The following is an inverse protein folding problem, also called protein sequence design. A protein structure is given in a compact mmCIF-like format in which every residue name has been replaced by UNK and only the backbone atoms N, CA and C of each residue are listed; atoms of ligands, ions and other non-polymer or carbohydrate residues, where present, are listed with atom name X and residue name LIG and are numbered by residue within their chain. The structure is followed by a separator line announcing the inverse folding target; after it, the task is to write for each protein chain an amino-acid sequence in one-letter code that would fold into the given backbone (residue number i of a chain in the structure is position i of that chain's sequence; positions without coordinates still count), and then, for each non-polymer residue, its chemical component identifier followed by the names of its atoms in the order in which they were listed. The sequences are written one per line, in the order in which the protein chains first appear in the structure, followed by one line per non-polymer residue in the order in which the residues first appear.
data_IF_803962128884
#
_entry.id   IF_803962128884
#
_cell.length_a   1.000
_cell.length_b   1.000
_cell.length_c   1.000
_cell.angle_alpha   90.00
_cell.angle_beta   90.00
_cell.angle_gamma   90.00
#
_symmetry.space_group_name_H-M   'P 1'
#
loop_
_entity.id
_entity.type
_entity.pdbx_description
1 polymer ?
#
# COMPACT_ATOMS: atom_id res chain seq x y z
N UNK A 1 5.63 -13.82 -21.82
CA UNK A 1 6.46 -12.85 -20.82
C UNK A 1 5.53 -11.67 -20.59
N UNK A 2 4.85 -11.83 -19.43
CA UNK A 2 4.06 -10.52 -19.01
C UNK A 2 5.06 -9.39 -18.01
N UNK A 3 5.39 -8.46 -18.87
CA UNK A 3 6.32 -7.07 -19.11
C UNK A 3 5.95 -6.61 -17.42
N UNK A 4 6.64 -7.11 -16.24
CA UNK A 4 6.23 -6.70 -14.98
C UNK A 4 6.38 -5.37 -14.89
N UNK A 5 4.95 -4.40 -14.42
CA UNK A 5 5.13 -3.30 -14.74
C UNK A 5 5.77 -3.33 -13.17
N UNK A 6 6.96 -2.41 -13.62
CA UNK A 6 7.97 -2.03 -12.31
C UNK A 6 6.78 -1.43 -11.35
N UNK A 7 6.02 -1.95 -10.12
CA UNK A 7 5.64 -1.53 -9.05
C UNK A 7 6.68 -0.81 -8.12
N UNK A 8 6.22 0.11 -7.55
CA UNK A 8 7.30 0.92 -6.33
C UNK A 8 7.10 -0.09 -4.85
N UNK A 9 8.32 -0.37 -4.60
CA UNK A 9 9.12 -1.23 -3.08
C UNK A 9 9.02 -0.38 -1.86
N UNK A 10 8.51 -0.19 -0.67
CA UNK A 10 8.87 0.32 -0.21
C UNK A 10 9.48 -0.77 1.15
N UNK A 11 10.40 -0.68 1.41
CA UNK A 11 10.92 -1.86 2.09
C UNK A 11 11.14 -1.52 3.54
N UNK A 12 11.29 -2.53 4.39
CA UNK A 12 11.10 -2.84 5.18
C UNK A 12 11.86 -1.61 6.70
N UNK A 13 12.98 -1.43 6.59
CA UNK A 13 13.87 -0.43 6.88
C UNK A 13 13.24 1.10 6.61
N UNK A 14 12.07 1.41 6.33
CA UNK A 14 11.39 2.87 5.29
C UNK A 14 10.17 3.17 6.78
N UNK A 15 10.40 3.91 6.95
CA UNK A 15 8.80 4.75 7.81
C UNK A 15 8.59 5.88 6.53
N UNK A 16 7.22 6.07 6.50
CA UNK A 16 6.68 7.49 5.83
C UNK A 16 5.63 8.50 6.65
N UNK A 17 5.71 9.53 7.13
CA UNK A 17 4.53 9.98 7.62
C UNK A 17 4.45 11.34 6.96
N UNK A 18 3.09 11.29 6.50
CA UNK A 18 2.21 11.59 5.41
C UNK A 18 1.60 11.51 4.46
N UNK A 19 1.36 11.75 3.39
CA UNK A 19 0.83 11.10 2.34
C UNK A 19 1.42 10.58 0.92
N UNK A 20 1.01 9.25 1.23
CA UNK A 20 1.26 8.77 -0.42
C UNK A 20 0.50 8.33 -1.38
N UNK A 21 0.98 8.54 -2.79
CA UNK A 21 0.16 8.17 -3.97
C UNK A 21 1.32 7.76 -4.88
N UNK A 22 0.49 6.26 -5.73
CA UNK A 22 1.50 6.24 -6.55
C UNK A 22 0.32 5.38 -7.66
N UNK A 23 0.49 5.27 -8.96
CA UNK A 23 0.21 5.37 -10.22
C UNK A 23 -0.54 3.38 -10.31
N UNK A 24 0.44 2.45 -10.21
CA UNK A 24 0.11 0.83 -10.78
C UNK A 24 0.22 0.14 -9.91
N UNK A 25 1.53 0.00 -9.06
CA UNK A 25 1.26 -0.86 -7.86
C UNK A 25 2.33 -0.22 -7.07
N UNK A 26 1.78 -0.51 -6.34
CA UNK A 26 2.88 -0.25 -4.52
C UNK A 26 2.81 -1.51 -3.38
N UNK A 27 3.79 -1.96 -3.25
CA UNK A 27 4.55 -2.71 -2.26
C UNK A 27 5.41 -1.96 -1.07
N UNK A 28 4.44 -2.01 0.42
CA UNK A 28 4.86 -1.76 1.18
C UNK A 28 5.44 -3.30 2.14
N UNK A 29 6.45 -2.86 3.23
CA UNK A 29 7.01 -3.77 3.66
C UNK A 29 7.41 -3.27 4.86
N UNK A 30 7.41 -1.97 5.15
CA UNK A 30 7.84 -0.86 5.95
C UNK A 30 6.35 -0.36 6.80
N UNK A 31 6.69 1.02 7.86
CA UNK A 31 5.89 1.53 7.77
C UNK A 31 5.19 2.82 7.35
N UNK A 32 3.87 3.17 7.59
CA UNK A 32 3.57 4.12 7.15
C UNK A 32 2.22 4.81 7.90
N UNK A 33 2.33 6.17 8.53
CA UNK A 33 1.80 6.90 9.28
C UNK A 33 0.95 8.05 8.38
N UNK A 34 -0.34 8.05 8.04
CA UNK A 34 -1.15 8.75 7.45
C UNK A 34 -1.94 8.28 6.36
N UNK A 35 -1.83 9.02 5.27
CA UNK A 35 -2.59 8.72 4.22
C UNK A 35 -2.13 8.35 2.54
N UNK A 36 -2.89 7.07 2.00
CA UNK A 36 -2.64 6.40 0.86
C UNK A 36 -3.42 5.99 -0.06
N UNK A 37 -3.65 6.61 -0.87
CA UNK A 37 -4.16 6.78 -2.01
C UNK A 37 -3.74 6.50 -3.70
N UNK A 38 -4.53 6.01 -4.62
CA UNK A 38 -4.00 5.61 -5.20
C UNK A 38 -5.10 5.41 -6.57
N UNK A 39 -5.21 5.08 -8.11
CA UNK A 39 -6.52 4.41 -8.41
C UNK A 39 -5.33 3.00 -8.93
N UNK A 40 -4.58 2.44 -8.30
CA UNK A 40 -3.85 1.00 -8.70
C UNK A 40 -4.08 -0.06 -7.48
N UNK A 41 -3.06 -0.83 -7.41
CA UNK A 41 -3.01 -1.95 -6.21
C UNK A 41 -2.36 -1.77 -5.60
N UNK A 42 -2.62 -1.64 -4.26
CA UNK A 42 -1.67 -1.54 -2.70
C UNK A 42 -1.33 -2.91 -2.71
N UNK A 43 -0.06 -3.26 -2.37
CA UNK A 43 0.47 -4.73 -1.51
C UNK A 43 0.75 -4.50 -0.03
N UNK A 44 -0.20 -4.64 1.34
CA UNK A 44 0.59 -4.80 2.17
C UNK A 44 1.13 -5.90 2.88
N UNK A 45 2.47 -5.99 2.69
CA UNK A 45 3.44 -7.17 3.15
C UNK A 45 3.01 -7.52 4.22
N UNK A 46 4.02 -8.71 4.56
CA UNK A 46 4.15 -9.16 6.02
C UNK A 46 4.18 -8.22 7.35
N UNK A 47 5.55 -7.62 7.14
CA UNK A 47 6.18 -7.08 8.06
C UNK A 47 5.52 -5.31 7.83
N UNK A 48 5.09 -5.37 7.34
CA UNK A 48 4.18 -3.99 6.87
C UNK A 48 3.29 -3.45 7.94
N UNK A 49 3.06 -1.97 8.54
CA UNK A 49 2.71 -1.59 9.95
C UNK A 49 1.60 -0.38 9.28
N UNK A 50 0.82 -0.44 9.11
CA UNK A 50 -0.05 1.02 8.34
C UNK A 50 -1.31 1.75 9.87
N UNK A 51 -0.78 2.94 10.04
CA UNK A 51 -1.78 3.59 10.58
C UNK A 51 -2.25 4.81 9.85
N UNK A 52 -3.72 5.01 9.74
CA UNK A 52 -4.51 5.84 8.81
C UNK A 52 -5.52 5.40 7.58
N UNK A 53 -5.53 6.15 6.98
CA UNK A 53 -6.45 5.76 5.83
C UNK A 53 -6.40 5.67 4.00
N UNK A 54 -6.78 4.40 3.88
CA UNK A 54 -5.97 3.57 2.82
C UNK A 54 -7.44 3.85 1.82
N UNK A 55 -6.79 4.54 0.87
CA UNK A 55 -7.87 4.68 -0.75
C UNK A 55 -7.51 4.62 -2.10
N UNK A 56 -7.67 2.84 -2.49
CA UNK A 56 -7.26 2.30 -3.62
C UNK A 56 -7.63 1.39 -4.50
N UNK A 57 -7.51 1.22 -5.71
CA UNK A 57 -8.44 0.14 -6.28
C UNK A 57 -8.79 -1.05 -5.79
N UNK A 58 -7.75 -1.87 -5.30
CA UNK A 58 -7.34 -2.90 -5.16
C UNK A 58 -6.39 -3.23 -4.07
N UNK A 59 -6.71 -3.93 -3.15
CA UNK A 59 -5.70 -4.02 -1.83
C UNK A 59 -5.57 -5.67 -1.48
N UNK A 60 -4.42 -5.57 -1.26
CA UNK A 60 -3.84 -7.66 -0.78
C UNK A 60 -3.36 -7.07 0.80
N UNK A 61 -3.63 -7.43 1.82
CA UNK A 61 -3.19 -7.32 3.13
C UNK A 61 -2.86 -8.43 3.81
N UNK A 62 -1.74 -8.64 4.24
CA UNK A 62 -0.90 -9.61 4.73
C UNK A 62 0.08 -9.09 6.26
N UNK A 63 -0.03 -7.95 6.57
CA UNK A 63 0.68 -7.35 7.33
C UNK A 63 -1.06 -6.69 8.45
N UNK A 64 -0.38 -5.34 9.02
CA UNK A 64 -1.43 -5.10 9.85
C UNK A 64 -1.83 -3.46 9.71
N UNK A 65 -2.78 -3.11 9.33
CA UNK A 65 -3.42 -2.12 9.36
C UNK A 65 -4.33 -1.40 10.80
N UNK A 66 -4.09 -0.36 10.94
CA UNK A 66 -4.33 0.06 12.27
C UNK A 66 -5.49 1.49 11.44
N UNK A 67 -6.56 1.55 11.16
CA UNK A 67 -7.59 2.58 10.24
C UNK A 67 -8.64 2.12 9.54
N UNK A 68 -8.89 2.75 8.61
CA UNK A 68 -9.78 2.24 7.34
C UNK A 68 -9.05 2.04 6.13
N UNK A 69 -10.04 1.31 5.48
CA UNK A 69 -9.60 0.80 4.30
C UNK A 69 -10.82 0.67 3.23
N UNK A 70 -10.52 1.94 2.01
CA UNK A 70 -11.75 1.77 0.94
C UNK A 70 -11.06 1.34 0.02
N UNK A 71 -11.58 0.13 -0.21
CA UNK A 71 -10.93 -0.76 -2.02
C UNK A 71 -12.02 -0.60 -3.27
N UNK A 72 -11.83 0.44 -4.35
CA UNK A 72 -12.87 0.41 -5.36
C UNK A 72 -13.61 -0.98 -5.68
N UNK A 73 -12.74 -2.09 -5.93
CA UNK A 73 -12.85 -3.23 -6.55
C UNK A 73 -12.68 -4.62 -5.09
N UNK A 74 -13.60 -5.38 -5.19
CA UNK A 74 -13.28 -6.40 -3.68
C UNK A 74 -12.96 -7.99 -4.52
N UNK A 75 -11.98 -7.79 -4.07
CA UNK A 75 -11.34 -9.83 -4.42
C UNK A 75 -11.67 -10.68 -3.83
#
# INVERSE_FOLDING_TARGET
MSAGQLGGVLSSGVSITGSVKFRNQLQIDGEVKGTIESAGTLTIGKHAHIRGEIRTKSVVVQGTVEGNIFAAERC
#
